data_IF_410551067802
#
_entry.id   IF_410551067802
#
_cell.length_a   1.000
_cell.length_b   1.000
_cell.length_c   1.000
_cell.angle_alpha   90.00
_cell.angle_beta   90.00
_cell.angle_gamma   90.00
#
_symmetry.space_group_name_H-M   'P 1'
#
loop_
_entity.id
_entity.type
_entity.pdbx_description
1 polymer ?
#
# COMPACT_ATOMS: atom_id res chain seq x y z
N UNK A 1 12.87 -4.58 -16.22
CA UNK A 1 11.74 -3.79 -15.11
C UNK A 1 10.51 -3.27 -15.40
N UNK A 2 9.54 -3.76 -14.67
CA UNK A 2 7.95 -2.80 -14.88
C UNK A 2 8.63 -1.57 -14.38
N UNK A 3 9.12 -1.03 -13.65
CA UNK A 3 9.17 0.74 -12.84
C UNK A 3 9.99 1.40 -14.90
N UNK A 4 11.25 0.83 -15.29
CA UNK A 4 12.14 1.13 -16.39
C UNK A 4 10.66 0.87 -17.57
N UNK A 5 9.92 0.81 -17.02
CA UNK A 5 8.55 0.31 -18.65
C UNK A 5 7.59 1.24 -18.60
N UNK A 6 7.47 1.97 -17.21
CA UNK A 6 6.65 2.58 -16.80
C UNK A 6 5.27 2.58 -16.81
N UNK A 7 5.34 0.76 -15.95
CA UNK A 7 4.20 -0.15 -16.12
C UNK A 7 3.67 0.06 -14.64
N UNK A 8 2.58 0.35 -14.32
CA UNK A 8 1.65 0.42 -12.91
C UNK A 8 1.62 -1.12 -12.64
N UNK A 9 1.60 -1.16 -10.94
CA UNK A 9 1.92 -2.48 -10.60
C UNK A 9 1.51 -2.51 -9.08
N UNK A 10 1.06 -3.79 -8.45
CA UNK A 10 0.58 -3.73 -7.16
C UNK A 10 1.16 -5.34 -6.96
N UNK A 11 1.98 -5.15 -6.22
CA UNK A 11 2.67 -6.60 -5.20
C UNK A 11 2.75 -6.81 -4.32
N UNK A 12 1.96 -8.02 -3.53
CA UNK A 12 2.22 -8.50 -2.87
C UNK A 12 3.10 -8.28 -1.95
N UNK A 13 3.32 -8.11 -0.42
CA UNK A 13 4.27 -8.74 0.14
C UNK A 13 4.09 -8.89 1.66
N UNK A 14 4.88 -9.45 2.55
CA UNK A 14 4.46 -10.17 3.68
C UNK A 14 4.97 -8.87 4.86
N UNK A 15 4.72 -9.35 5.43
CA UNK A 15 4.71 -8.05 6.98
C UNK A 15 5.68 -7.69 7.36
N UNK A 16 7.04 -8.66 7.52
CA UNK A 16 8.13 -8.86 7.31
C UNK A 16 9.38 -8.51 6.33
N UNK A 17 8.70 -7.87 5.41
CA UNK A 17 9.22 -7.82 3.88
C UNK A 17 10.43 -6.16 4.31
N UNK A 18 11.59 -6.32 4.21
CA UNK A 18 12.27 -5.44 4.60
C UNK A 18 12.29 -4.12 3.28
N UNK A 19 11.96 -2.93 4.06
CA UNK A 19 11.56 -1.60 3.09
C UNK A 19 12.61 -0.81 3.59
N UNK A 20 13.20 0.17 2.52
CA UNK A 20 14.25 1.32 3.09
C UNK A 20 13.11 2.40 3.71
N UNK A 21 13.25 2.82 5.00
CA UNK A 21 12.90 3.82 5.41
C UNK A 21 13.25 5.44 4.89
N UNK A 22 13.10 6.45 4.09
CA UNK A 22 13.76 7.71 3.73
C UNK A 22 13.92 7.98 4.49
N UNK A 23 15.42 8.94 4.45
CA UNK A 23 15.87 9.60 5.20
C UNK A 23 17.15 9.80 4.91
N UNK A 24 17.85 10.79 6.06
CA UNK A 24 19.70 10.81 5.58
C UNK A 24 20.31 9.99 6.20
N UNK A 25 19.52 9.17 7.19
CA UNK A 25 20.16 7.75 7.61
C UNK A 25 19.99 7.00 6.79
N UNK A 26 21.10 6.51 5.91
CA UNK A 26 21.32 5.29 4.58
C UNK A 26 20.99 3.45 5.50
N UNK A 27 20.30 3.86 6.58
CA UNK A 27 20.43 2.44 7.31
C UNK A 27 19.45 2.06 8.32
N UNK A 28 18.02 2.91 8.29
CA UNK A 28 17.19 2.47 8.87
C UNK A 28 15.84 2.18 7.64
N UNK A 29 15.94 0.48 7.87
CA UNK A 29 14.91 -0.07 7.30
C UNK A 29 13.71 -0.74 8.44
N UNK A 30 12.33 -0.48 7.82
CA UNK A 30 11.04 -0.38 8.44
C UNK A 30 10.08 -1.69 7.53
N UNK A 31 9.61 -2.61 8.36
CA UNK A 31 8.76 -3.43 7.44
C UNK A 31 7.18 -3.13 7.16
N UNK A 32 6.99 -3.39 6.93
CA UNK A 32 5.60 -2.93 6.34
C UNK A 32 4.54 -2.77 7.63
N UNK A 33 4.66 -4.03 8.34
CA UNK A 33 4.02 -3.99 9.84
C UNK A 33 4.44 -2.87 10.64
N UNK A 34 5.51 -2.43 11.26
CA UNK A 34 5.77 -1.40 11.74
C UNK A 34 4.97 0.03 11.01
N UNK A 35 5.58 0.36 9.75
CA UNK A 35 4.95 1.41 9.33
C UNK A 35 3.44 1.50 9.67
N UNK A 36 2.77 0.28 9.00
CA UNK A 36 0.89 0.36 9.58
C UNK A 36 0.57 0.21 10.70
N UNK A 37 2.10 -0.02 11.93
CA UNK A 37 0.92 0.42 13.22
C UNK A 37 1.38 1.77 13.65
N UNK A 38 2.02 2.55 13.27
CA UNK A 38 1.93 3.93 13.24
C UNK A 38 0.93 4.70 12.78
N UNK A 39 -0.17 4.28 11.53
CA UNK A 39 -0.88 4.77 11.17
C UNK A 39 -2.31 4.76 12.45
N UNK A 40 -2.88 5.97 12.24
CA UNK A 40 -4.19 6.49 13.27
C UNK A 40 -4.88 6.06 12.67
N UNK A 41 -6.07 5.82 13.68
CA UNK A 41 -7.81 5.37 12.91
C UNK A 41 -8.32 6.20 12.12
N UNK A 42 -7.97 7.37 11.76
CA UNK A 42 -8.56 8.08 10.60
C UNK A 42 -7.95 8.27 9.29
N UNK A 43 -6.66 7.54 9.63
CA UNK A 43 -6.07 7.04 7.99
C UNK A 43 -6.94 5.89 7.02
N UNK A 44 -7.87 5.03 7.97
CA UNK A 44 -8.19 3.98 7.84
C UNK A 44 -9.67 4.49 6.72
N UNK A 45 -9.91 4.33 5.38
CA UNK A 45 -11.01 4.42 4.87
C UNK A 45 -11.55 3.36 4.23
N UNK A 46 -12.88 2.90 4.12
CA UNK A 46 -13.55 1.25 3.83
C UNK A 46 -13.33 1.91 2.04
N UNK A 47 -12.82 0.73 1.22
CA UNK A 47 -13.18 0.60 0.13
C UNK A 47 -13.42 -1.11 -0.14
N UNK A 48 -13.51 -0.99 -1.74
CA UNK A 48 -13.93 -2.25 -1.86
C UNK A 48 -12.52 -3.07 -2.81
N UNK A 49 -12.57 -3.74 -2.35
CA UNK A 49 -11.42 -4.86 -3.18
C UNK A 49 -11.59 -5.45 -4.34
N UNK A 50 -12.41 -4.88 -5.18
CA UNK A 50 -12.95 -5.16 -6.50
C UNK A 50 -14.57 -6.11 -6.34
N UNK A 51 -15.09 -6.15 -7.44
CA UNK A 51 -16.32 -7.08 -7.13
C UNK A 51 -16.03 -8.74 -6.83
N UNK A 52 -16.77 -9.32 -5.94
CA UNK A 52 -16.35 -10.76 -5.89
C UNK A 52 -17.78 -11.26 -5.91
N UNK A 53 -18.08 -12.61 -6.69
CA UNK A 53 -19.11 -13.48 -6.50
C UNK A 53 -20.03 -13.24 -5.87
N UNK A 54 -19.83 -12.49 -4.38
CA UNK A 54 -21.07 -12.75 -3.85
C UNK A 54 -21.40 -11.09 -3.31
N UNK A 55 -20.77 -10.21 -4.40
CA UNK A 55 -20.77 -8.68 -4.32
C UNK A 55 -19.30 -8.30 -3.80
N UNK A 56 -19.39 -6.87 -3.35
CA UNK A 56 -18.32 -5.89 -3.26
C UNK A 56 -17.24 -6.91 -1.96
N UNK A 57 -16.21 -6.82 -1.59
CA UNK A 57 -15.42 -7.36 -0.38
C UNK A 57 -14.81 -5.80 -0.46
N UNK A 58 -15.43 -5.45 1.13
CA UNK A 58 -15.43 -3.88 2.08
C UNK A 58 -14.49 -4.56 3.44
N UNK A 59 -13.45 -3.78 2.67
CA UNK A 59 -11.93 -3.37 3.41
C UNK A 59 -11.68 -2.42 4.09
N UNK A 60 -11.04 -2.23 5.11
CA UNK A 60 -10.34 -0.96 5.83
C UNK A 60 -8.93 -0.83 4.82
N UNK A 61 -8.77 0.35 4.29
CA UNK A 61 -7.41 0.58 3.70
C UNK A 61 -6.76 1.84 3.98
N UNK A 62 -5.24 1.78 3.91
CA UNK A 62 -4.59 3.00 4.13
C UNK A 62 -3.79 2.75 3.20
N UNK A 63 -2.98 4.04 2.87
CA UNK A 63 -1.70 4.23 2.47
C UNK A 63 -0.40 4.85 2.83
N UNK A 64 0.75 4.77 2.69
CA UNK A 64 1.89 5.40 2.64
C UNK A 64 3.02 5.83 1.82
N UNK A 65 2.59 6.87 1.66
CA UNK A 65 3.69 7.47 0.32
C UNK A 65 4.62 7.28 0.42
N UNK A 66 5.76 7.23 -0.37
CA UNK A 66 7.22 6.55 -0.31
C UNK A 66 7.89 7.74 -1.63
N UNK A 67 8.26 8.88 -0.81
CA UNK A 67 8.73 9.61 -1.68
C UNK A 67 10.26 9.76 -2.18
N UNK A 68 10.70 8.75 -1.44
CA UNK A 68 12.26 8.44 -1.86
C UNK A 68 12.17 7.35 -2.88
N UNK A 69 11.76 7.08 -3.45
CA UNK A 69 11.22 5.82 -4.02
C UNK A 69 10.74 6.00 -5.32
N UNK A 70 9.85 7.70 -5.47
CA UNK A 70 9.60 8.24 -6.47
C UNK A 70 10.15 8.47 -8.07
N UNK A 71 10.67 7.60 -8.60
CA UNK A 71 11.31 8.39 -9.94
C UNK A 71 10.17 8.65 -11.03
N UNK A 72 10.62 9.75 -12.14
CA UNK A 72 10.46 9.43 -13.77
C UNK A 72 8.76 9.89 -13.58
N UNK A 73 8.28 10.50 -12.62
CA UNK A 73 6.73 10.68 -12.74
C UNK A 73 5.72 9.32 -12.25
N UNK A 74 6.06 9.02 -11.54
CA UNK A 74 5.42 7.95 -10.94
C UNK A 74 4.99 7.97 -9.41
N UNK A 75 4.46 7.93 -8.83
CA UNK A 75 4.53 7.62 -6.79
C UNK A 75 4.42 5.83 -6.70
N UNK A 76 5.21 5.81 -5.13
CA UNK A 76 5.54 4.73 -4.94
C UNK A 76 4.66 4.60 -3.10
N UNK A 77 3.85 3.61 -3.16
CA UNK A 77 2.89 3.77 -2.07
C UNK A 77 3.03 2.21 -1.26
N UNK A 78 3.39 2.11 -0.22
CA UNK A 78 2.60 1.17 0.55
C UNK A 78 0.99 1.16 0.81
N UNK A 79 0.22 0.29 0.32
CA UNK A 79 -0.92 0.08 0.38
C UNK A 79 -0.99 -1.16 1.84
N UNK A 80 -1.87 -0.63 2.83
CA UNK A 80 -2.70 -1.26 3.47
C UNK A 80 -3.82 -1.95 4.00
N UNK A 81 -4.42 -3.00 3.91
CA UNK A 81 -5.52 -3.89 3.85
C UNK A 81 -5.43 -4.45 5.25
N UNK A 82 -6.90 -4.14 5.97
CA UNK A 82 -7.22 -4.63 6.98
C UNK A 82 -8.53 -5.53 7.09
N UNK A 83 -8.92 -6.28 7.89
CA UNK A 83 -10.34 -6.61 7.69
C UNK A 83 -10.88 -5.73 9.30
N UNK A 84 -12.14 -5.38 8.97
CA UNK A 84 -13.02 -4.50 9.91
C UNK A 84 -13.85 -5.24 11.41
N UNK A 85 -13.03 -6.52 11.05
CA UNK A 85 -13.55 -7.52 12.46
C UNK A 85 -11.70 -7.61 13.47
N UNK A 86 -12.30 -7.97 14.38
CA UNK A 86 -11.26 -8.51 15.57
C UNK A 86 -10.34 -8.50 15.54
N UNK A 87 -9.96 -9.71 14.16
CA UNK A 87 -8.62 -10.40 13.64
C UNK A 87 -7.87 -8.75 12.69
N UNK A 88 -6.85 -8.81 13.88
CA UNK A 88 -5.43 -7.67 13.07
C UNK A 88 -5.15 -8.45 11.77
N UNK A 89 -5.56 -9.30 11.34
CA UNK A 89 -4.82 -9.88 9.95
C UNK A 89 -4.65 -8.37 8.92
N UNK A 90 -3.70 -8.07 8.83
CA UNK A 90 -3.19 -6.98 7.53
C UNK A 90 -2.89 -7.76 6.21
N UNK A 91 -3.33 -7.29 5.40
CA UNK A 91 -2.29 -7.67 4.26
C UNK A 91 -1.68 -6.17 3.50
N UNK A 92 -0.59 -6.83 3.02
CA UNK A 92 0.45 -5.66 2.46
C UNK A 92 0.77 -5.37 1.18
N UNK A 93 0.95 -4.18 0.31
CA UNK A 93 0.85 -4.05 -1.07
C UNK A 93 2.08 -2.99 -1.28
N UNK A 94 3.16 -3.05 -2.51
CA UNK A 94 3.80 -1.81 -2.93
C UNK A 94 3.27 -1.95 -4.43
N UNK A 95 2.86 -0.37 -4.28
CA UNK A 95 2.26 -0.17 -5.35
C UNK A 95 3.25 0.98 -6.06
N UNK A 96 3.14 1.04 -7.36
CA UNK A 96 3.12 1.57 -8.27
C UNK A 96 2.60 2.60 -9.18
N UNK A 97 2.44 3.09 -9.32
CA UNK A 97 1.08 4.20 -10.04
C UNK A 97 1.37 5.60 -10.58
N UNK A 98 0.46 6.19 -11.59
CA UNK A 98 0.48 7.64 -11.96
C UNK A 98 0.25 8.18 -10.58
N UNK A 99 0.78 9.50 -10.61
CA UNK A 99 0.82 10.38 -9.51
C UNK A 99 -1.20 10.53 -9.25
N UNK A 100 -1.73 11.19 -8.70
CA UNK A 100 -2.67 11.27 -8.30
C UNK A 100 -3.64 10.16 -8.43
N UNK A 101 -3.39 9.08 -8.26
CA UNK A 101 -4.08 7.94 -7.99
C UNK A 101 -5.18 7.65 -7.03
N UNK A 102 -5.92 7.86 -6.61
CA UNK A 102 -7.31 7.59 -5.38
C UNK A 102 -6.48 6.49 -5.10
N UNK A 103 -6.53 6.40 -3.59
CA UNK A 103 -7.03 5.34 -2.86
C UNK A 103 -7.93 3.94 -3.42
N UNK A 104 -9.18 4.27 -3.63
CA UNK A 104 -10.13 3.87 -4.35
C UNK A 104 -9.57 2.75 -5.83
N UNK A 105 -9.20 4.08 -6.26
CA UNK A 105 -8.17 3.14 -7.82
C UNK A 105 -6.88 2.07 -7.39
N UNK A 106 -6.25 2.49 -6.46
CA UNK A 106 -5.76 1.65 -5.93
C UNK A 106 -5.95 0.70 -5.05
N UNK A 107 -7.41 0.60 -4.39
CA UNK A 107 -8.10 -0.64 -3.39
C UNK A 107 -8.36 -1.66 -4.43
N UNK A 108 -8.37 -1.14 -5.95
CA UNK A 108 -9.16 -2.46 -6.90
C UNK A 108 -8.70 -2.58 -8.01
N UNK A 109 -7.57 -3.56 -7.69
CA UNK A 109 -6.36 -4.55 -8.00
C UNK A 109 -7.15 -5.85 -8.91
N UNK A 110 -6.74 -5.44 -10.25
CA UNK A 110 -7.38 -6.56 -11.39
C UNK A 110 -6.27 -7.76 -12.19
#
# INVERSE_FOLDING_TARGET
MLEAREQPYVLAVRGAHFMRRGGDRRFEGASPEELASELAPEEWVCHAAGEGAKGPRLYDWARIRRPWASKDGFEHWLLVRRKRSTSAEKAYYLVFAPPGSSLAELCVFR
#
